data_IF_302575811640
#
_entry.id   IF_302575811640
#
_cell.length_a   1.000
_cell.length_b   1.000
_cell.length_c   1.000
_cell.angle_alpha   90.00
_cell.angle_beta   90.00
_cell.angle_gamma   90.00
#
_symmetry.space_group_name_H-M   'P 1'
#
loop_
_entity.id
_entity.type
_entity.pdbx_description
1 polymer ?
#
# COMPACT_ATOMS: atom_id res chain seq x y z
N UNK A 1 14.55 29.77 -0.92
CA UNK A 1 14.58 28.58 0.41
C UNK A 1 14.26 27.56 0.02
N UNK A 2 15.11 26.31 -0.12
CA UNK A 2 14.77 25.15 -1.27
C UNK A 2 13.87 24.32 -0.47
N UNK A 3 12.92 24.10 -1.55
CA UNK A 3 12.31 22.77 -1.50
C UNK A 3 13.00 21.31 -1.44
N UNK A 4 12.84 20.89 -0.65
CA UNK A 4 13.37 18.77 -0.62
C UNK A 4 11.90 17.91 -0.19
N UNK A 5 10.69 18.05 -1.30
CA UNK A 5 9.93 16.82 -0.88
C UNK A 5 10.31 15.48 -1.60
N UNK A 6 10.62 14.84 -0.38
CA UNK A 6 10.82 13.38 -0.93
C UNK A 6 11.66 12.90 -2.23
N UNK A 7 12.61 12.71 -2.13
CA UNK A 7 13.32 12.16 -3.03
C UNK A 7 13.30 10.84 -2.48
N UNK A 8 12.57 9.57 -3.12
CA UNK A 8 12.47 7.93 -3.12
C UNK A 8 12.67 7.77 -4.06
N UNK A 9 14.18 7.90 -4.36
CA UNK A 9 14.84 6.96 -5.29
C UNK A 9 15.85 7.58 -5.76
N UNK A 10 17.47 6.84 -6.22
CA UNK A 10 17.27 5.44 -6.77
C UNK A 10 18.94 5.20 -6.63
N UNK A 11 19.06 4.49 -5.52
CA UNK A 11 20.61 3.44 -5.61
C UNK A 11 19.97 2.23 -4.63
N UNK A 12 20.65 1.46 -5.31
CA UNK A 12 20.08 -0.32 -4.56
C UNK A 12 20.66 -0.47 -3.53
N UNK A 13 22.06 0.41 -3.24
CA UNK A 13 22.45 0.96 -2.10
C UNK A 13 21.45 1.19 -0.47
N UNK A 14 20.53 1.82 -1.10
CA UNK A 14 19.34 2.56 -0.26
C UNK A 14 18.36 1.58 0.35
N UNK A 15 17.66 0.61 -0.59
CA UNK A 15 16.92 -0.34 0.17
C UNK A 15 17.61 -1.63 1.42
N UNK A 16 18.75 -1.33 0.55
CA UNK A 16 19.93 -2.60 1.63
C UNK A 16 20.01 -2.45 3.11
N UNK A 17 19.75 -1.00 2.79
CA UNK A 17 20.21 0.14 3.83
C UNK A 17 18.76 -0.04 4.97
N UNK A 18 18.08 0.47 4.50
CA UNK A 18 16.59 0.86 4.48
C UNK A 18 16.12 -0.74 5.69
N UNK A 19 16.48 -1.77 5.01
CA UNK A 19 15.96 -3.22 5.26
C UNK A 19 16.90 -3.48 6.49
N UNK A 20 18.07 -3.17 6.45
CA UNK A 20 19.19 -3.53 7.11
C UNK A 20 18.95 -2.35 8.62
N UNK A 21 18.63 -0.85 8.77
CA UNK A 21 17.94 -0.07 9.48
C UNK A 21 17.36 -0.60 10.15
N UNK A 22 15.81 -0.65 9.42
CA UNK A 22 14.72 -1.85 9.86
C UNK A 22 15.14 -3.14 10.52
N UNK A 23 15.50 -3.39 10.66
CA UNK A 23 16.49 -4.69 11.19
C UNK A 23 17.00 -4.90 12.28
N UNK A 24 17.79 -3.20 12.58
CA UNK A 24 18.87 -3.04 13.48
C UNK A 24 17.75 -2.11 14.28
N UNK A 25 17.32 -1.40 13.97
CA UNK A 25 16.10 -0.88 14.62
C UNK A 25 14.99 -1.52 14.49
N UNK A 26 14.65 -2.65 14.76
CA UNK A 26 14.01 -3.45 15.26
C UNK A 26 13.77 -3.68 17.10
N UNK A 27 13.76 -2.45 17.12
CA UNK A 27 13.71 -2.72 18.79
C UNK A 27 12.09 -3.09 19.26
N UNK A 28 12.38 -4.01 20.08
CA UNK A 28 11.19 -4.38 20.79
C UNK A 28 9.99 -4.04 20.94
N UNK A 29 9.68 -4.93 21.08
CA UNK A 29 7.77 -5.41 20.97
C UNK A 29 7.23 -4.23 21.60
N UNK A 30 6.96 -3.44 20.52
CA UNK A 30 6.14 -1.87 21.19
C UNK A 30 4.74 -2.67 21.35
N UNK A 31 4.95 -2.10 22.56
CA UNK A 31 3.46 -2.93 23.90
C UNK A 31 2.83 -2.11 23.18
N UNK A 32 1.34 -1.95 23.62
CA UNK A 32 0.35 -1.29 23.13
C UNK A 32 0.63 0.11 24.35
N UNK A 33 1.44 1.08 23.57
CA UNK A 33 1.11 2.49 24.98
C UNK A 33 0.26 3.23 23.75
N UNK A 34 -0.48 4.40 25.10
CA UNK A 34 -0.95 5.70 24.47
C UNK A 34 -0.23 7.15 24.96
N UNK A 35 -0.02 7.72 23.89
CA UNK A 35 0.75 8.92 23.51
C UNK A 35 -0.81 9.74 24.06
N UNK A 36 -0.18 10.64 25.15
CA UNK A 36 -1.34 12.03 25.29
C UNK A 36 -0.50 13.15 24.09
N UNK A 37 -0.97 13.46 23.43
CA UNK A 37 -0.65 14.74 22.85
C UNK A 37 -1.76 16.22 22.52
N UNK A 38 -1.08 17.02 23.21
CA UNK A 38 -2.09 18.17 23.29
C UNK A 38 -3.49 17.59 23.66
N UNK A 39 -3.74 17.49 24.42
CA UNK A 39 -5.08 16.56 25.56
C UNK A 39 -5.96 15.56 24.31
N UNK A 40 -5.23 15.01 23.54
CA UNK A 40 -5.80 13.73 22.60
C UNK A 40 -4.71 12.38 22.82
N UNK A 41 -5.48 11.71 22.99
CA UNK A 41 -4.77 10.10 23.34
C UNK A 41 -4.78 9.30 22.26
N UNK A 42 -3.38 9.35 21.44
CA UNK A 42 -2.98 8.50 20.73
C UNK A 42 -2.95 7.32 20.79
N UNK A 43 -3.66 6.14 20.26
CA UNK A 43 -3.14 4.58 20.44
C UNK A 43 -2.20 3.96 19.56
N UNK A 44 -1.24 3.03 20.21
CA UNK A 44 -0.70 2.49 19.00
C UNK A 44 -1.11 1.65 18.02
N UNK A 45 -1.03 1.42 17.01
CA UNK A 45 -1.59 0.76 15.64
C UNK A 45 -0.63 -0.03 15.40
N UNK A 46 -0.89 -1.69 14.86
CA UNK A 46 -0.18 -2.64 14.50
C UNK A 46 0.41 -2.58 12.54
N UNK A 47 -1.02 -1.69 12.49
CA UNK A 47 -0.82 -1.30 10.81
C UNK A 47 -0.63 0.36 10.31
N UNK A 48 0.15 0.34 10.12
CA UNK A 48 -0.39 2.50 9.07
C UNK A 48 -0.53 2.13 7.57
N UNK A 49 -0.94 3.16 7.12
CA UNK A 49 -0.83 3.32 5.51
C UNK A 49 -0.53 4.56 5.25
N UNK A 50 0.66 4.51 4.88
CA UNK A 50 1.52 5.49 4.07
C UNK A 50 1.44 5.15 2.24
N UNK A 51 1.44 6.39 1.75
CA UNK A 51 1.36 6.74 0.37
C UNK A 51 0.19 5.90 -0.48
N UNK A 52 -1.28 4.97 -0.15
CA UNK A 52 -1.79 3.92 0.01
C UNK A 52 -1.45 2.43 0.23
N UNK A 53 -0.27 2.65 0.73
CA UNK A 53 0.51 0.91 0.96
C UNK A 53 0.08 0.97 2.74
N UNK A 54 -0.49 -0.34 2.50
CA UNK A 54 -1.06 -0.95 3.97
C UNK A 54 0.43 -1.32 4.66
N UNK A 55 1.22 -1.13 5.24
CA UNK A 55 2.54 -1.24 6.10
C UNK A 55 2.07 -1.72 7.55
N UNK A 56 2.17 -3.71 7.54
CA UNK A 56 2.51 -4.10 9.33
C UNK A 56 3.59 -3.28 9.64
N UNK A 57 4.18 -3.84 11.47
CA UNK A 57 4.82 -3.70 11.69
C UNK A 57 6.13 -4.23 11.68
N UNK A 58 5.81 -5.69 10.52
CA UNK A 58 6.49 -6.61 10.14
C UNK A 58 7.19 -6.78 8.51
N UNK A 59 6.64 -5.22 7.85
CA UNK A 59 6.70 -4.90 6.83
C UNK A 59 6.03 -6.49 5.79
N UNK A 60 5.42 -7.32 5.92
CA UNK A 60 4.97 -8.75 5.52
C UNK A 60 4.34 -8.16 4.11
N UNK A 61 3.64 -6.84 4.21
CA UNK A 61 2.57 -6.37 3.26
C UNK A 61 1.21 -7.46 2.94
N UNK A 62 1.02 -8.36 4.04
CA UNK A 62 0.10 -9.23 3.85
C UNK A 62 -1.69 -8.56 3.71
N UNK A 63 -1.39 -8.01 4.70
CA UNK A 63 -2.44 -7.17 4.64
C UNK A 63 -3.10 -6.34 3.26
N UNK A 64 -1.96 -5.51 2.79
CA UNK A 64 -2.11 -4.58 1.30
C UNK A 64 -2.19 -5.87 0.44
N UNK A 65 -1.63 -6.82 0.27
CA UNK A 65 -1.91 -7.83 -0.95
C UNK A 65 -3.15 -8.49 -0.84
N UNK A 66 -3.96 -8.53 0.20
CA UNK A 66 -5.11 -9.07 0.88
C UNK A 66 -5.97 -7.91 0.02
N UNK A 67 -5.63 -6.63 0.42
CA UNK A 67 -6.95 -5.73 0.13
C UNK A 67 -6.87 -5.36 -1.24
N UNK A 68 -5.69 -5.21 -2.09
CA UNK A 68 -5.76 -4.76 -3.58
C UNK A 68 -6.13 -6.46 -3.99
N UNK A 69 -5.72 -7.49 -4.40
CA UNK A 69 -6.08 -8.58 -4.69
C UNK A 69 -7.70 -8.86 -4.43
N UNK A 70 -8.28 -8.46 -3.42
CA UNK A 70 -9.86 -8.65 -3.45
C UNK A 70 -10.62 -7.67 -3.76
N UNK A 71 -10.28 -6.16 -4.11
CA UNK A 71 -10.59 -5.05 -4.55
C UNK A 71 -10.27 -5.63 -6.70
N UNK A 72 -9.05 -6.01 -7.23
CA UNK A 72 -9.02 -6.25 -8.29
C UNK A 72 -10.18 -7.18 -8.38
N UNK A 73 -10.18 -8.58 -7.60
CA UNK A 73 -11.20 -9.63 -8.50
C UNK A 73 -12.92 -9.08 -7.60
N UNK A 74 -13.21 -8.27 -6.81
CA UNK A 74 -14.61 -7.68 -7.28
C UNK A 74 -14.47 -7.06 -8.41
N UNK A 75 -13.79 -6.00 -9.16
CA UNK A 75 -13.76 -5.29 -10.45
C UNK A 75 -14.02 -6.27 -11.09
N UNK A 76 -12.74 -6.90 -11.53
CA UNK A 76 -13.23 -8.16 -12.75
C UNK A 76 -14.32 -8.97 -12.65
N UNK A 77 -14.71 -9.46 -11.52
CA UNK A 77 -16.08 -10.13 -11.23
C UNK A 77 -17.63 -8.85 -11.92
N UNK A 78 -17.20 -7.56 -11.56
CA UNK A 78 -18.11 -6.42 -12.33
C UNK A 78 -18.20 -6.45 -13.89
N UNK A 79 -16.98 -6.32 -14.11
CA UNK A 79 -16.62 -6.38 -15.70
C UNK A 79 -16.94 -7.95 -16.07
N UNK A 80 -17.15 -8.78 -16.03
CA UNK A 80 -17.40 -10.17 -16.24
C UNK A 80 -19.07 -10.39 -16.07
N UNK A 81 -19.69 -9.28 -15.43
CA UNK A 81 -21.39 -9.42 -15.75
C UNK A 81 -21.52 -8.76 -16.79
N UNK A 82 -21.00 -7.43 -16.72
CA UNK A 82 -21.35 -7.00 -17.47
C UNK A 82 -20.74 -6.90 -19.16
N UNK A 83 -20.48 -8.20 -19.39
CA UNK A 83 -19.74 -8.71 -20.51
C UNK A 83 -21.02 -8.75 -21.69
N UNK A 84 -22.11 -9.29 -21.24
CA UNK A 84 -23.00 -9.57 -21.99
C UNK A 84 -24.09 -8.39 -22.63
N UNK A 85 -23.27 -7.01 -22.28
CA UNK A 85 -23.98 -6.19 -22.73
C UNK A 85 -22.45 -5.16 -23.64
N UNK A 86 -21.35 -6.39 -23.23
CA UNK A 86 -20.23 -5.43 -24.32
C UNK A 86 -19.64 -5.50 -25.33
N UNK A 87 -19.31 -4.89 -26.19
CA UNK A 87 -18.85 -6.01 -27.38
C UNK A 87 -17.57 -6.46 -26.80
N UNK A 88 -16.80 -7.60 -27.66
CA UNK A 88 -15.39 -7.72 -27.50
C UNK A 88 -14.26 -6.77 -27.46
N UNK A 89 -14.43 -6.25 -28.25
CA UNK A 89 -13.22 -4.94 -28.12
C UNK A 89 -13.61 -4.00 -27.12
N UNK A 90 -15.07 -3.90 -26.66
CA UNK A 90 -14.83 -2.54 -25.39
C UNK A 90 -14.68 -3.63 -24.42
N UNK A 91 -15.01 -4.85 -24.08
CA UNK A 91 -14.50 -5.60 -23.09
C UNK A 91 -13.27 -5.37 -22.52
N UNK A 92 -12.18 -5.55 -24.23
CA UNK A 92 -10.75 -5.55 -23.60
C UNK A 92 -10.23 -4.24 -23.03
N UNK A 93 -10.70 -3.37 -24.25
CA UNK A 93 -10.53 -1.92 -23.69
C UNK A 93 -10.74 -1.37 -21.94
N UNK A 94 -11.58 -1.96 -21.30
CA UNK A 94 -11.95 -1.71 -20.24
C UNK A 94 -11.24 -2.43 -19.09
N UNK A 95 -10.87 -3.95 -19.48
CA UNK A 95 -10.11 -4.74 -18.80
C UNK A 95 -8.29 -4.01 -18.91
N UNK A 96 -8.13 -3.62 -20.16
CA UNK A 96 -6.64 -2.73 -20.38
C UNK A 96 -6.67 -1.60 -19.52
N UNK A 97 -7.66 -0.81 -19.60
CA UNK A 97 -7.80 0.54 -18.60
C UNK A 97 -7.50 -0.09 -17.29
N UNK A 98 -8.63 -0.71 -16.76
CA UNK A 98 -8.53 -1.20 -15.33
C UNK A 98 -6.98 -1.81 -14.75
N UNK A 99 -6.95 -2.46 -15.43
CA UNK A 99 -4.78 -3.11 -15.30
C UNK A 99 -3.96 -2.13 -15.53
N UNK A 100 -4.26 -1.18 -16.35
CA UNK A 100 -2.80 0.25 -16.45
C UNK A 100 -3.45 1.08 -15.53
N UNK A 101 -4.46 1.34 -14.92
CA UNK A 101 -4.89 2.42 -13.78
C UNK A 101 -4.07 1.89 -12.70
N UNK A 102 -3.73 1.22 -12.38
CA UNK A 102 -2.90 0.70 -11.31
C UNK A 102 -1.50 0.29 -11.26
N UNK A 103 -0.85 0.69 -12.24
CA UNK A 103 0.38 0.75 -12.53
C UNK A 103 1.32 1.79 -11.83
N UNK A 104 0.69 3.14 -11.56
CA UNK A 104 1.47 4.43 -10.78
C UNK A 104 1.62 4.02 -9.71
#
# INVERSE_FOLDING_TARGET
>A
MTHKFLLLNSDKAFDKDFVNWAKKHRTQKLQYFILHLDGCSVTTSSTVKDQGVILDTKLSFKNHINHVTKMAFFHLRNIAKLRNMLSISDEEKLVHAFMTSRLD
#
